data_IF_273152537158
#
_entry.id   IF_273152537158
#
_cell.length_a   1.000
_cell.length_b   1.000
_cell.length_c   1.000
_cell.angle_alpha   90.00
_cell.angle_beta   90.00
_cell.angle_gamma   90.00
#
_symmetry.space_group_name_H-M   'P 1'
#
loop_
_entity.id
_entity.type
_entity.pdbx_description
1 polymer ?
#
# COMPACT_ATOMS: atom_id res chain seq x y z
N UNK A 1 -2.46 2.06 86.64
CA UNK A 1 -2.92 2.64 85.82
C UNK A 1 -1.93 3.12 84.68
N UNK A 2 -2.38 2.42 83.23
CA UNK A 2 -1.02 2.32 82.40
C UNK A 2 -2.11 2.62 80.57
N UNK A 3 -2.11 2.92 80.12
CA UNK A 3 -2.56 4.07 78.57
C UNK A 3 -1.31 2.92 77.85
N UNK A 4 -1.91 2.53 76.99
CA UNK A 4 -1.31 2.01 75.18
C UNK A 4 -1.20 2.89 74.60
N UNK A 5 0.60 2.82 74.32
CA UNK A 5 1.04 3.60 73.20
C UNK A 5 0.31 3.50 72.13
N UNK A 6 0.42 4.53 71.04
CA UNK A 6 -0.33 4.67 69.39
C UNK A 6 1.07 4.64 68.42
N UNK A 7 0.63 3.36 68.24
CA UNK A 7 1.54 2.99 66.72
C UNK A 7 1.32 4.12 65.63
N UNK A 8 2.11 5.11 65.67
CA UNK A 8 1.96 5.97 64.05
C UNK A 8 1.99 4.85 62.72
N UNK A 9 1.33 4.42 62.28
CA UNK A 9 1.18 3.90 60.80
C UNK A 9 1.54 4.94 59.93
N UNK A 10 2.89 5.28 59.67
CA UNK A 10 3.62 5.70 58.20
C UNK A 10 3.27 5.13 57.01
N UNK A 11 1.83 5.83 56.17
CA UNK A 11 1.46 5.53 54.78
C UNK A 11 2.38 6.12 54.37
N UNK A 12 3.52 5.05 53.68
CA UNK A 12 4.00 5.42 52.63
C UNK A 12 2.90 5.47 51.30
N UNK A 13 2.97 6.97 50.94
CA UNK A 13 1.90 6.46 49.81
C UNK A 13 3.51 6.53 48.50
N UNK A 14 3.40 5.16 47.82
CA UNK A 14 4.08 5.21 46.57
C UNK A 14 3.39 6.01 45.71
N UNK A 15 4.57 7.09 44.85
CA UNK A 15 4.01 7.85 44.01
C UNK A 15 4.47 7.02 42.79
N UNK A 16 3.48 6.21 42.09
CA UNK A 16 3.56 6.17 40.71
C UNK A 16 4.29 7.55 39.99
N UNK A 17 4.86 7.59 39.68
CA UNK A 17 5.37 7.80 38.63
C UNK A 17 4.56 7.04 37.34
N UNK A 18 3.83 8.29 36.53
CA UNK A 18 3.28 8.00 35.53
C UNK A 18 4.38 7.64 34.46
N UNK A 19 5.38 6.44 34.18
CA UNK A 19 6.19 6.77 33.58
C UNK A 19 5.62 7.40 31.82
N UNK A 20 6.11 8.51 31.49
CA UNK A 20 5.86 8.97 30.03
C UNK A 20 6.07 8.01 28.97
N UNK A 21 4.90 7.41 28.72
CA UNK A 21 5.05 6.50 27.14
C UNK A 21 6.23 7.02 26.15
N UNK A 22 7.13 6.71 25.50
CA UNK A 22 7.99 7.07 24.32
C UNK A 22 6.99 6.23 22.94
N UNK A 23 6.05 7.36 22.56
CA UNK A 23 5.60 7.35 21.07
C UNK A 23 6.05 7.64 20.22
N UNK A 24 6.51 7.12 18.78
CA UNK A 24 7.18 7.94 17.70
C UNK A 24 6.07 7.36 16.51
N UNK A 25 5.72 8.67 15.81
CA UNK A 25 4.77 8.35 14.47
C UNK A 25 5.48 8.64 13.62
N UNK A 26 5.56 7.71 12.36
CA UNK A 26 5.96 7.99 10.85
C UNK A 26 4.58 8.24 10.22
N UNK A 27 4.52 9.22 9.96
CA UNK A 27 3.05 9.61 8.61
C UNK A 27 4.12 9.86 7.20
N UNK A 28 3.36 9.15 6.53
CA UNK A 28 3.53 9.08 4.65
C UNK A 28 3.21 10.63 4.59
N UNK A 29 3.80 11.63 3.64
CA UNK A 29 3.62 12.24 3.06
C UNK A 29 2.65 12.31 1.85
N UNK A 30 2.56 11.48 1.17
CA UNK A 30 1.07 11.06 0.26
C UNK A 30 -0.40 11.35 0.99
N UNK A 31 -0.13 11.01 2.34
CA UNK A 31 -1.59 11.34 2.88
C UNK A 31 -1.90 12.27 2.68
N UNK A 32 -3.69 12.50 2.27
CA UNK A 32 -3.93 13.77 2.03
C UNK A 32 -4.14 14.47 3.25
N UNK A 33 -4.19 15.78 3.35
CA UNK A 33 -4.36 16.24 4.45
C UNK A 33 -3.22 16.36 5.70
N UNK A 34 -2.42 15.70 5.67
CA UNK A 34 -1.35 15.15 6.51
C UNK A 34 -0.50 15.79 7.54
N UNK A 35 -0.72 17.01 7.47
CA UNK A 35 -0.79 18.27 8.55
C UNK A 35 -1.62 18.38 9.03
N UNK A 36 -2.75 18.37 9.21
CA UNK A 36 -3.75 18.06 9.84
C UNK A 36 -4.01 17.11 10.89
N UNK A 37 -3.19 15.89 10.70
CA UNK A 37 -3.13 14.65 11.68
C UNK A 37 -2.16 15.32 12.51
N UNK A 38 -0.57 15.59 11.72
CA UNK A 38 0.17 16.02 12.27
C UNK A 38 -0.29 17.19 13.79
N UNK A 39 -0.95 18.27 13.33
CA UNK A 39 -1.15 19.28 14.01
C UNK A 39 -2.21 18.42 15.39
N UNK A 40 -2.71 17.51 14.98
CA UNK A 40 -3.88 16.45 15.86
C UNK A 40 -3.34 15.74 16.77
N UNK A 41 -1.63 15.15 16.43
CA UNK A 41 -0.87 14.28 17.09
C UNK A 41 -0.85 15.00 18.78
N UNK A 42 -1.26 13.89 20.01
CA UNK A 42 -1.26 13.75 21.16
C UNK A 42 0.06 14.17 21.69
N UNK A 43 -0.01 15.16 22.71
CA UNK A 43 1.14 15.69 23.40
C UNK A 43 2.45 14.35 23.79
N UNK A 44 3.40 14.84 23.61
CA UNK A 44 4.30 13.91 23.82
C UNK A 44 4.62 13.08 22.73
N UNK A 45 4.09 12.29 21.90
CA UNK A 45 4.56 11.86 20.44
C UNK A 45 5.38 12.54 19.63
N UNK A 46 6.85 11.81 19.23
CA UNK A 46 7.70 12.66 18.29
C UNK A 46 7.00 12.00 16.68
N UNK A 47 7.00 12.87 15.40
CA UNK A 47 6.35 13.11 14.71
C UNK A 47 7.55 12.72 13.35
N UNK A 48 7.94 12.47 12.51
CA UNK A 48 8.66 12.47 11.21
C UNK A 48 7.64 11.96 9.98
N UNK A 49 7.70 12.62 9.59
CA UNK A 49 7.38 12.63 8.07
C UNK A 49 8.40 11.85 7.14
N UNK A 50 7.70 11.14 6.41
CA UNK A 50 8.87 10.48 5.45
C UNK A 50 8.83 11.01 3.82
N UNK A 51 9.58 11.21 3.60
CA UNK A 51 9.54 11.55 2.00
C UNK A 51 9.45 9.83 1.03
N UNK A 52 8.43 10.95 0.61
CA UNK A 52 7.59 10.16 -0.29
C UNK A 52 8.29 9.60 -1.86
N UNK A 53 9.83 10.48 -1.96
CA UNK A 53 10.67 9.60 -2.91
C UNK A 53 11.62 8.61 -2.62
N UNK A 54 11.92 8.90 -1.41
CA UNK A 54 12.98 7.44 -1.02
C UNK A 54 11.90 5.88 -0.04
N UNK A 55 12.28 5.34 0.03
CA UNK A 55 12.42 4.05 0.67
C UNK A 55 11.84 4.14 1.87
N UNK A 56 10.49 4.26 2.57
CA UNK A 56 9.93 4.46 3.73
C UNK A 56 10.58 3.20 4.73
N UNK A 57 10.34 2.36 4.28
CA UNK A 57 11.19 1.20 5.33
C UNK A 57 12.72 1.51 6.02
N UNK A 58 13.27 1.64 4.88
CA UNK A 58 14.27 2.19 5.09
C UNK A 58 14.82 3.78 5.91
N UNK A 59 13.80 4.95 5.74
CA UNK A 59 13.75 5.82 6.61
C UNK A 59 13.09 5.49 7.93
N UNK A 60 12.26 4.23 8.19
CA UNK A 60 11.86 3.79 9.05
C UNK A 60 12.74 3.39 9.96
N UNK A 61 13.68 2.88 9.63
CA UNK A 61 15.44 2.01 10.39
C UNK A 61 16.01 2.81 10.73
N UNK A 62 16.34 3.61 9.71
CA UNK A 62 17.19 4.98 9.88
C UNK A 62 16.90 5.63 11.60
N UNK A 63 15.77 6.09 11.55
CA UNK A 63 14.71 6.75 12.31
C UNK A 63 14.75 6.15 14.08
N UNK A 64 14.72 4.59 13.78
CA UNK A 64 14.73 3.92 14.92
C UNK A 64 15.87 3.53 15.32
N UNK A 65 16.91 3.62 14.25
CA UNK A 65 18.41 3.37 14.86
C UNK A 65 18.76 4.05 15.70
N UNK A 66 18.98 5.33 16.19
CA UNK A 66 18.89 6.30 17.09
C UNK A 66 18.00 6.31 18.29
N UNK A 67 17.04 5.37 18.10
CA UNK A 67 16.70 5.69 19.47
C UNK A 67 16.07 4.54 20.44
N UNK A 68 15.81 4.40 21.37
CA UNK A 68 15.61 3.25 22.27
C UNK A 68 14.38 2.91 23.25
N UNK A 69 14.11 2.05 23.55
CA UNK A 69 12.93 1.95 24.60
C UNK A 69 11.09 2.81 24.02
N UNK A 70 11.12 2.50 22.78
CA UNK A 70 9.79 3.12 22.30
C UNK A 70 9.30 1.91 22.71
N UNK A 71 7.88 2.65 23.52
CA UNK A 71 7.05 1.86 23.43
C UNK A 71 5.46 1.68 22.52
N UNK A 72 6.23 2.47 21.78
CA UNK A 72 4.66 2.79 20.38
C UNK A 72 5.41 3.18 18.84
N UNK A 73 5.06 2.48 18.12
CA UNK A 73 5.54 3.27 16.90
C UNK A 73 4.17 3.41 15.96
N UNK A 74 3.96 3.88 15.33
CA UNK A 74 2.57 4.42 15.36
C UNK A 74 3.03 4.81 13.37
N UNK A 75 2.44 4.14 12.62
CA UNK A 75 2.60 4.16 10.71
C UNK A 75 1.28 4.84 10.42
N UNK A 76 1.40 5.58 9.91
CA UNK A 76 0.42 6.31 8.75
C UNK A 76 0.39 6.37 7.59
N UNK A 77 -0.20 5.60 6.70
CA UNK A 77 0.20 5.75 5.47
C UNK A 77 -1.27 5.23 4.74
N UNK A 78 -1.19 5.23 3.52
CA UNK A 78 -2.35 4.62 1.99
C UNK A 78 -1.84 3.13 2.61
N UNK A 79 -3.41 2.37 2.86
CA UNK A 79 -3.26 0.74 2.61
C UNK A 79 -4.39 0.02 1.84
N UNK A 80 -4.33 -0.98 1.71
CA UNK A 80 -5.27 -1.82 1.29
C UNK A 80 -4.68 -3.31 1.99
N UNK A 81 -5.93 -4.13 1.91
CA UNK A 81 -5.35 -5.73 2.31
C UNK A 81 -4.17 -6.06 2.07
N UNK A 82 -3.39 -6.42 2.82
CA UNK A 82 -1.93 -7.02 3.03
C UNK A 82 -0.44 -6.05 2.85
N UNK A 83 -0.77 -4.74 2.65
CA UNK A 83 -0.19 -3.60 1.99
C UNK A 83 -0.21 -2.58 2.43
N UNK A 84 1.24 -1.81 3.01
CA UNK A 84 1.31 -0.74 3.14
C UNK A 84 2.37 0.37 2.16
N UNK A 85 1.80 1.21 1.67
CA UNK A 85 2.57 2.68 1.12
C UNK A 85 3.58 3.38 1.87
N UNK A 86 4.65 3.08 1.77
CA UNK A 86 5.62 4.04 2.60
C UNK A 86 6.56 4.55 1.60
N UNK A 87 6.53 5.65 1.27
CA UNK A 87 7.11 6.95 0.58
C UNK A 87 6.97 5.97 -0.80
N UNK A 88 9.11 5.45 -1.43
CA UNK A 88 8.61 4.86 -2.74
C UNK A 88 8.49 3.22 -2.23
N UNK A 89 8.17 2.83 -1.17
CA UNK A 89 8.33 1.40 -0.67
C UNK A 89 6.48 0.92 -1.04
N UNK A 90 7.08 0.05 -1.21
CA UNK A 90 5.26 -0.91 -0.93
C UNK A 90 5.61 -2.12 -0.21
N UNK A 91 5.27 -2.02 1.28
CA UNK A 91 5.63 -3.21 2.36
C UNK A 91 4.52 -4.14 1.85
N UNK A 92 4.44 -5.18 1.73
CA UNK A 92 3.12 -6.31 1.72
C UNK A 92 3.83 -7.50 1.53
N UNK A 93 2.77 -8.64 1.33
CA UNK A 93 3.23 -10.11 1.83
C UNK A 93 4.52 -10.41 0.97
N UNK A 94 4.73 -9.66 -0.33
CA UNK A 94 5.47 -10.29 -1.18
C UNK A 94 6.85 -9.46 -1.26
N UNK A 95 7.35 -8.43 -0.84
CA UNK A 95 8.27 -8.06 -0.20
C UNK A 95 8.63 -7.76 0.84
N UNK A 96 8.09 -8.14 2.10
CA UNK A 96 7.95 -7.95 3.71
C UNK A 96 9.22 -9.19 3.69
N UNK A 97 9.49 -10.05 3.18
CA UNK A 97 11.08 -10.77 3.28
C UNK A 97 11.88 -10.29 3.06
N UNK A 98 12.16 -9.04 2.20
CA UNK A 98 13.19 -8.40 1.57
C UNK A 98 13.66 -7.54 2.67
N UNK A 99 12.89 -7.15 3.23
CA UNK A 99 12.90 -6.29 4.55
C UNK A 99 12.77 -6.92 5.82
N UNK A 100 13.24 -8.13 5.84
CA UNK A 100 13.29 -9.02 6.98
C UNK A 100 14.39 -8.35 8.13
N UNK A 101 14.96 -8.11 7.55
CA UNK A 101 16.20 -7.29 8.32
C UNK A 101 16.54 -5.90 9.05
N UNK A 102 16.07 -5.31 8.10
CA UNK A 102 15.32 -4.37 8.37
C UNK A 102 14.25 -3.87 9.79
N UNK A 103 13.31 -4.95 9.64
CA UNK A 103 12.24 -4.92 10.58
C UNK A 103 12.45 -5.28 11.83
N UNK A 104 13.45 -6.72 11.56
CA UNK A 104 14.18 -7.53 13.20
C UNK A 104 14.94 -6.07 13.54
N UNK A 105 15.77 -5.70 12.96
CA UNK A 105 16.42 -4.43 13.41
C UNK A 105 15.51 -3.11 14.29
N UNK A 106 14.05 -2.90 13.98
CA UNK A 106 13.54 -2.47 14.58
C UNK A 106 13.36 -2.64 16.06
N UNK A 107 13.38 -4.01 16.85
CA UNK A 107 13.50 -4.72 17.55
C UNK A 107 14.04 -4.30 18.78
N UNK A 108 15.45 -3.39 18.28
CA UNK A 108 16.84 -3.73 19.07
C UNK A 108 16.16 -1.69 19.64
N UNK A 109 15.13 -0.78 19.40
CA UNK A 109 15.10 0.21 19.91
C UNK A 109 13.50 0.39 20.43
N UNK A 110 12.50 -0.92 20.67
CA UNK A 110 11.09 -1.17 20.95
C UNK A 110 11.25 -1.18 22.07
N UNK A 111 10.71 -0.99 22.99
CA UNK A 111 10.65 -1.86 24.60
C UNK A 111 9.98 -3.01 24.22
N UNK A 112 10.06 -3.88 25.32
CA UNK A 112 9.48 -5.16 25.59
C UNK A 112 7.83 -4.97 25.77
N UNK A 113 7.10 -5.38 24.88
CA UNK A 113 5.36 -5.02 24.52
C UNK A 113 5.33 -3.78 23.77
N UNK A 114 5.93 -3.39 23.08
CA UNK A 114 6.14 -2.46 22.14
C UNK A 114 5.03 -2.89 21.14
N UNK A 115 4.07 -1.83 20.72
CA UNK A 115 2.80 -1.61 20.02
C UNK A 115 3.60 -1.28 18.82
N UNK A 116 2.91 -1.79 17.77
CA UNK A 116 3.00 -1.22 16.43
C UNK A 116 1.75 -1.03 15.93
N UNK A 117 1.05 0.28 15.70
CA UNK A 117 -0.65 0.91 15.35
C UNK A 117 -0.48 1.67 13.90
N UNK A 118 -0.86 0.71 12.93
CA UNK A 118 -0.85 0.87 11.56
C UNK A 118 -2.15 1.36 11.24
N UNK A 119 -2.34 2.93 11.03
CA UNK A 119 -3.30 3.84 10.18
C UNK A 119 -3.26 3.73 8.44
N UNK A 120 -4.04 2.66 8.37
CA UNK A 120 -4.22 2.74 6.44
C UNK A 120 -5.36 1.56 6.07
N UNK A 121 -5.97 2.21 5.19
CA UNK A 121 -7.47 1.45 5.22
C UNK A 121 -7.05 0.08 4.54
N UNK A 122 -7.77 -0.61 5.04
CA UNK A 122 -7.91 -2.22 4.98
C UNK A 122 -6.81 -3.48 4.71
N UNK A 123 -5.67 -2.69 5.77
CA UNK A 123 -4.35 -3.45 5.94
C UNK A 123 -4.47 -4.65 6.43
N UNK A 124 -5.54 -4.72 7.56
CA UNK A 124 -5.77 -6.34 7.96
C UNK A 124 -7.21 -6.79 7.48
N UNK A 125 -7.53 -6.69 6.14
CA UNK A 125 -8.92 -7.14 5.60
C UNK A 125 -8.41 -8.32 5.31
N UNK A 126 -9.43 -9.63 5.47
CA UNK A 126 -9.59 -10.99 4.89
C UNK A 126 -8.05 -11.53 5.75
N UNK A 127 -7.79 -12.94 4.60
CA UNK A 127 -6.73 -13.80 5.70
C UNK A 127 -5.46 -13.13 4.93
N UNK A 128 -5.77 -12.49 3.82
CA UNK A 128 -3.96 -12.01 3.53
C UNK A 128 -3.84 -11.35 4.23
N UNK A 129 -4.53 -9.85 4.51
CA UNK A 129 -4.36 -8.37 5.54
C UNK A 129 -3.90 -9.70 7.27
N UNK A 130 -4.58 -10.72 7.14
CA UNK A 130 -4.40 -11.18 8.50
C UNK A 130 -3.17 -11.53 8.61
N UNK A 131 -2.68 -12.54 7.53
CA UNK A 131 -1.17 -12.86 7.65
C UNK A 131 0.28 -12.07 7.45
N UNK A 132 -0.44 -11.02 6.78
CA UNK A 132 0.64 -9.80 6.50
C UNK A 132 0.77 -9.04 7.57
N UNK A 133 0.11 -8.82 8.99
CA UNK A 133 0.52 -8.77 10.04
C UNK A 133 0.35 -9.15 10.94
N UNK A 134 0.60 -10.36 10.79
CA UNK A 134 0.98 -11.35 11.62
C UNK A 134 2.69 -11.92 11.23
N UNK A 135 2.88 -11.29 10.41
CA UNK A 135 4.10 -11.32 9.50
C UNK A 135 5.00 -10.63 10.24
N UNK A 136 4.43 -9.28 10.04
CA UNK A 136 5.15 -7.86 10.54
C UNK A 136 5.64 -8.51 12.14
N UNK A 137 4.74 -8.65 13.25
CA UNK A 137 4.73 -9.00 14.65
C UNK A 137 5.66 -9.87 14.74
N UNK A 138 5.83 -10.95 14.04
CA UNK A 138 6.44 -12.13 13.77
C UNK A 138 8.37 -11.45 13.64
N UNK A 139 8.18 -10.28 12.79
CA UNK A 139 9.73 -10.19 12.15
C UNK A 139 9.94 -8.99 13.29
N UNK A 140 9.28 -7.68 13.55
CA UNK A 140 9.40 -6.97 14.59
C UNK A 140 9.65 -7.42 16.14
N UNK A 141 9.26 -8.29 16.38
CA UNK A 141 8.33 -9.09 17.87
C UNK A 141 7.62 -8.29 18.57
N UNK A 142 6.70 -7.38 18.25
CA UNK A 142 6.39 -6.14 18.61
C UNK A 142 4.28 -6.57 18.64
N UNK A 143 3.94 -6.11 19.18
CA UNK A 143 1.98 -6.31 18.63
C UNK A 143 1.66 -5.45 18.24
N UNK A 144 0.64 -5.58 17.09
CA UNK A 144 0.13 -5.27 15.84
C UNK A 144 -0.87 -4.93 16.16
N UNK A 145 -1.16 -3.62 15.71
CA UNK A 145 -3.20 -3.41 15.34
C UNK A 145 -3.21 -2.76 14.26
N UNK A 146 -4.21 -3.04 13.63
CA UNK A 146 -4.28 -2.70 11.97
C UNK A 146 -5.80 -2.34 11.46
N UNK A 147 -6.33 -1.84 10.71
CA UNK A 147 -8.00 -1.38 10.30
C UNK A 147 -7.70 -2.61 9.23
N UNK A 148 -9.41 -3.17 9.41
CA UNK A 148 -9.84 -4.43 8.24
C UNK A 148 -11.00 -3.16 7.37
N UNK A 149 -10.87 -2.12 7.20
CA UNK A 149 -12.14 -1.41 6.68
C UNK A 149 -10.98 0.18 6.36
N UNK A 150 -12.26 0.98 5.77
CA UNK A 150 -11.84 2.31 5.95
C UNK A 150 -11.07 3.00 6.67
N UNK A 151 -10.04 3.77 6.92
CA UNK A 151 -9.78 4.29 8.05
C UNK A 151 -9.71 5.81 7.88
N UNK A 152 -10.51 6.12 8.91
CA UNK A 152 -10.48 8.61 8.44
C UNK A 152 -11.67 8.58 8.52
N UNK A 153 -12.32 9.53 7.66
CA UNK A 153 -13.86 10.20 8.15
C UNK A 153 -15.15 9.19 8.08
N UNK A 154 -15.63 9.05 8.77
CA UNK A 154 -16.70 8.67 9.45
C UNK A 154 -17.97 9.50 8.19
N UNK A 155 -17.80 10.53 7.56
CA UNK A 155 -18.51 11.27 6.69
C UNK A 155 -18.10 10.45 5.23
N UNK A 156 -17.63 9.40 5.02
CA UNK A 156 -16.68 9.29 3.68
C UNK A 156 -17.02 7.17 4.25
N UNK A 157 -17.43 6.67 5.23
CA UNK A 157 -17.51 5.53 5.47
C UNK A 157 -16.50 4.42 6.49
N UNK A 158 -15.98 5.32 6.70
CA UNK A 158 -14.59 4.88 7.77
C UNK A 158 -14.28 5.50 9.14
N UNK A 159 -13.33 4.91 9.71
CA UNK A 159 -13.57 5.13 11.03
C UNK A 159 -11.70 5.16 11.90
N UNK A 160 -11.41 5.28 13.03
CA UNK A 160 -10.15 5.52 13.17
C UNK A 160 -9.74 4.13 14.14
N UNK A 161 -10.47 3.11 13.93
CA UNK A 161 -10.45 1.75 14.92
C UNK A 161 -9.67 0.95 14.34
N UNK A 162 -9.03 0.29 14.99
CA UNK A 162 -7.84 -0.85 14.50
C UNK A 162 -8.45 -2.37 15.01
N UNK A 163 -8.91 -3.01 14.29
CA UNK A 163 -10.48 -3.59 14.47
C UNK A 163 -8.93 -5.06 14.94
N UNK A 164 -8.42 -5.70 13.56
CA UNK A 164 -7.12 -6.63 14.01
C UNK A 164 -5.80 -6.43 14.89
N UNK A 165 -6.04 -7.58 16.01
CA UNK A 165 -4.72 -7.57 16.45
C UNK A 165 -3.50 -8.80 16.72
N UNK A 166 -2.62 -8.67 16.84
CA UNK A 166 -1.86 -10.03 16.70
C UNK A 166 -1.77 -10.48 18.29
N UNK A 167 -1.83 -9.37 19.07
CA UNK A 167 -1.33 -9.25 20.64
C UNK A 167 -2.00 -8.83 21.30
N UNK A 168 -1.38 -8.63 22.42
CA UNK A 168 -2.23 -7.37 23.88
C UNK A 168 -1.50 -5.60 22.74
N UNK A 169 -2.30 -4.66 22.93
CA UNK A 169 -2.58 -3.38 22.67
C UNK A 169 -2.70 -2.11 23.77
N UNK A 170 -1.62 -2.32 24.36
CA UNK A 170 -2.02 -1.14 25.62
C UNK A 170 -1.92 0.40 24.86
N UNK A 171 -1.01 0.36 23.99
CA UNK A 171 -0.77 1.74 23.38
C UNK A 171 -2.46 2.16 23.10
N UNK A 172 -3.11 3.91 22.94
CA UNK A 172 -3.53 4.90 22.60
C UNK A 172 -3.59 5.06 21.03
N UNK A 173 -4.63 5.30 20.51
CA UNK A 173 -4.34 6.05 18.68
C UNK A 173 -3.75 7.46 19.64
N UNK A 174 -2.65 7.83 18.49
CA UNK A 174 -2.11 9.07 18.61
C UNK A 174 -2.43 10.37 18.22
N UNK A 175 -3.75 10.19 17.91
CA UNK A 175 -4.67 11.23 17.29
C UNK A 175 -5.49 11.83 18.68
N UNK A 176 -5.54 13.07 18.86
CA UNK A 176 -6.67 13.82 19.50
C UNK A 176 -8.00 13.37 18.73
N UNK A 177 -8.96 13.49 19.85
CA UNK A 177 -10.10 13.71 19.23
C UNK A 177 -10.66 14.76 18.49
N UNK A 178 -10.41 15.79 18.59
CA UNK A 178 -10.89 16.51 17.36
C UNK A 178 -10.07 16.69 16.08
N UNK A 179 -9.04 15.96 16.01
CA UNK A 179 -8.06 15.79 14.72
C UNK A 179 -9.35 14.61 14.41
N UNK A 180 -9.65 13.28 14.52
CA UNK A 180 -10.00 12.27 14.31
C UNK A 180 -11.33 12.73 13.67
N UNK A 181 -12.11 13.95 14.38
CA UNK A 181 -13.77 14.43 13.51
C UNK A 181 -13.33 15.50 12.66
N UNK A 182 -12.19 15.94 12.77
CA UNK A 182 -12.00 17.13 11.95
C UNK A 182 -11.22 16.34 10.12
N UNK A 183 -10.68 15.29 10.56
CA UNK A 183 -10.25 14.29 9.49
C UNK A 183 -11.31 14.45 8.43
N UNK A 184 -11.17 14.86 7.04
CA UNK A 184 -12.30 14.99 5.99
C UNK A 184 -11.99 14.00 4.78
N UNK A 185 -11.01 13.07 5.07
CA UNK A 185 -10.20 12.00 3.87
C UNK A 185 -10.47 11.07 4.68
N UNK A 186 -9.96 9.48 3.71
CA UNK A 186 -9.85 8.37 4.40
C UNK A 186 -7.98 8.16 3.68
N UNK A 187 -7.86 7.18 4.48
CA UNK A 187 -6.66 6.78 4.43
C UNK A 187 -6.02 5.45 3.11
N UNK A 188 -6.87 5.55 2.28
CA UNK A 188 -7.63 4.67 0.71
C UNK A 188 -5.91 4.64 -0.24
N UNK A 189 -5.65 3.75 -0.26
CA UNK A 189 -4.40 3.47 -1.55
C UNK A 189 -5.53 4.32 -2.77
N UNK A 190 -5.12 5.77 -2.99
CA UNK A 190 -4.74 6.47 -4.02
C UNK A 190 -3.94 5.64 -4.92
N UNK A 191 -4.49 5.07 -5.91
CA UNK A 191 -4.64 4.28 -7.41
C UNK A 191 -5.25 5.49 -7.85
N UNK A 192 -4.61 6.75 -8.12
CA UNK A 192 -5.16 7.97 -8.73
C UNK A 192 -6.33 7.85 -9.07
N UNK A 193 -7.77 8.35 -8.78
CA UNK A 193 -9.22 8.36 -9.20
C UNK A 193 -8.80 8.46 -10.86
N UNK A 194 -8.23 7.47 -11.94
CA UNK A 194 -8.00 8.05 -13.28
C UNK A 194 -8.42 6.98 -13.80
N UNK A 195 -8.88 7.30 -14.94
CA UNK A 195 -9.27 6.45 -15.79
C UNK A 195 -8.77 6.30 -17.30
N UNK A 196 -8.13 5.33 -17.34
CA UNK A 196 -6.99 5.47 -18.95
C UNK A 196 -8.07 4.86 -19.93
N UNK A 197 -8.29 5.84 -20.79
CA UNK A 197 -8.98 5.32 -21.92
C UNK A 197 -8.19 5.19 -23.37
N UNK A 198 -8.87 4.35 -24.48
CA UNK A 198 -8.12 4.24 -25.83
C UNK A 198 -9.52 5.38 -26.44
N UNK A 199 -9.04 6.19 -26.77
CA UNK A 199 -9.99 7.08 -28.09
C UNK A 199 -8.94 7.55 -29.14
N UNK A 200 -9.48 7.66 -30.39
CA UNK A 200 -9.13 8.31 -31.74
C UNK A 200 -7.17 7.75 -31.67
N UNK A 201 -6.63 6.34 -31.22
CA UNK A 201 -5.63 6.24 -31.47
C UNK A 201 -4.46 6.61 -30.20
N UNK A 202 -5.04 7.12 -29.50
CA UNK A 202 -4.39 7.63 -28.24
C UNK A 202 -4.93 7.12 -27.06
N UNK A 203 -3.96 7.42 -25.73
CA UNK A 203 -4.70 6.85 -24.39
C UNK A 203 -4.83 8.53 -23.94
N UNK A 204 -6.19 8.23 -23.40
CA UNK A 204 -6.49 9.61 -22.83
C UNK A 204 -6.50 9.70 -20.91
N UNK A 205 -6.01 10.30 -20.13
CA UNK A 205 -6.04 9.93 -18.90
C UNK A 205 -6.80 11.23 -18.29
N UNK A 206 -7.68 10.74 -17.39
CA UNK A 206 -8.75 11.40 -16.95
C UNK A 206 -9.04 11.48 -15.61
N UNK A 207 -8.59 12.46 -14.61
CA UNK A 207 -8.81 12.45 -13.42
C UNK A 207 -10.19 12.91 -12.68
N UNK A 208 -11.03 11.92 -12.02
CA UNK A 208 -12.30 11.74 -11.15
C UNK A 208 -12.34 12.25 -9.75
N UNK A 209 -12.33 13.40 -9.35
CA UNK A 209 -12.53 13.70 -8.16
C UNK A 209 -13.84 12.90 -7.17
N UNK A 210 -13.57 12.47 -6.00
CA UNK A 210 -14.77 12.02 -5.40
C UNK A 210 -15.97 12.63 -5.23
N UNK A 211 -16.82 14.11 -5.71
CA UNK A 211 -17.80 14.07 -6.14
C UNK A 211 -18.63 13.56 -7.72
N UNK A 212 -17.77 12.95 -8.45
CA UNK A 212 -17.66 12.92 -10.24
C UNK A 212 -16.96 13.91 -10.69
N UNK A 213 -16.58 14.66 -10.18
CA UNK A 213 -15.98 15.97 -11.46
C UNK A 213 -15.20 15.65 -12.19
N UNK A 214 -14.84 15.83 -13.60
CA UNK A 214 -14.31 14.86 -14.47
C UNK A 214 -12.98 16.62 -14.64
N UNK A 215 -11.65 16.44 -14.38
CA UNK A 215 -10.53 16.89 -14.60
C UNK A 215 -9.56 16.45 -15.83
N UNK A 216 -9.49 17.02 -17.07
CA UNK A 216 -8.91 16.54 -18.09
C UNK A 216 -7.38 16.41 -17.58
N UNK A 217 -6.53 15.58 -17.60
CA UNK A 217 -4.93 15.79 -17.35
C UNK A 217 -4.45 15.71 -18.70
N UNK A 218 -3.16 16.04 -18.81
CA UNK A 218 -2.10 16.79 -19.86
C UNK A 218 -2.36 15.64 -21.42
N UNK A 219 -2.37 15.92 -22.49
CA UNK A 219 -1.68 14.60 -23.31
C UNK A 219 -0.55 14.40 -23.83
N UNK A 220 -0.12 13.55 -22.78
CA UNK A 220 0.96 12.63 -23.43
C UNK A 220 0.50 11.81 -24.35
N UNK A 221 0.89 11.61 -25.83
CA UNK A 221 0.06 11.17 -26.44
C UNK A 221 1.38 9.66 -26.96
N UNK A 222 0.69 8.54 -26.80
CA UNK A 222 1.81 7.74 -27.42
C UNK A 222 1.45 7.81 -29.17
N UNK A 223 2.48 8.04 -29.85
CA UNK A 223 3.01 8.10 -30.65
C UNK A 223 2.63 7.12 -32.05
N UNK A 224 1.93 6.08 -31.35
CA UNK A 224 0.82 4.67 -32.10
C UNK A 224 -0.47 4.90 -31.75
N UNK A 225 -1.41 3.98 -32.18
CA UNK A 225 -2.86 3.22 -32.04
C UNK A 225 -2.58 2.27 -30.88
N UNK A 226 -2.93 2.43 -29.65
CA UNK A 226 -2.51 0.70 -29.58
C UNK A 226 -4.12 0.08 -29.16
N UNK A 227 -4.01 -1.21 -29.20
CA UNK A 227 -5.79 -1.46 -29.35
C UNK A 227 -5.96 -2.35 -27.80
N UNK A 228 -5.23 -1.90 -26.70
CA UNK A 228 -5.24 -2.65 -25.85
C UNK A 228 -4.47 -1.78 -24.65
N UNK A 229 -5.15 -1.49 -23.76
CA UNK A 229 -3.95 -1.12 -22.06
C UNK A 229 -4.32 -1.53 -20.79
N UNK A 230 -3.50 -1.88 -19.85
CA UNK A 230 -3.65 -2.13 -18.82
C UNK A 230 -3.07 -1.46 -18.08
N UNK A 231 -3.27 -0.60 -16.42
CA UNK A 231 -2.67 -0.62 -15.98
C UNK A 231 -1.81 -1.53 -14.72
N UNK A 232 -0.80 -1.36 -14.28
CA UNK A 232 0.16 -2.30 -13.58
C UNK A 232 -0.66 -1.68 -12.36
N UNK A 233 -1.06 -2.43 -11.23
CA UNK A 233 -1.49 -1.97 -9.69
C UNK A 233 -0.18 -1.89 -9.29
N UNK A 234 0.58 -2.66 -9.00
CA UNK A 234 1.70 -2.57 -8.28
C UNK A 234 2.93 -1.38 -8.77
N UNK A 235 2.64 -0.41 -9.94
CA UNK A 235 3.27 0.50 -10.18
C UNK A 235 3.19 1.68 -9.45
N UNK A 236 3.94 2.12 -8.99
CA UNK A 236 3.71 3.40 -8.08
C UNK A 236 3.80 4.65 -8.86
N UNK A 237 3.96 4.56 -9.89
CA UNK A 237 4.29 5.43 -11.17
C UNK A 237 3.36 5.15 -12.54
N UNK A 238 2.33 4.35 -11.81
CA UNK A 238 0.82 3.81 -12.94
C UNK A 238 1.19 3.79 -14.18
N UNK A 239 2.51 3.01 -13.90
CA UNK A 239 2.85 2.25 -15.49
C UNK A 239 1.82 1.41 -16.13
N UNK A 240 1.88 1.94 -17.35
CA UNK A 240 0.62 1.17 -18.73
C UNK A 240 1.16 0.42 -19.24
N UNK A 241 0.81 -0.83 -19.44
CA UNK A 241 0.96 -2.07 -20.40
C UNK A 241 -0.04 -1.66 -21.64
N UNK A 242 0.54 -1.31 -23.26
CA UNK A 242 -0.58 -1.43 -24.16
C UNK A 242 0.44 -2.68 -24.78
N UNK A 243 -0.85 -2.55 -25.66
CA UNK A 243 -0.15 -3.57 -27.43
C UNK A 243 -0.09 -2.95 -28.75
N UNK A 244 0.96 -2.64 -29.20
CA UNK A 244 1.18 -1.72 -30.07
C UNK A 244 0.73 -2.83 -31.74
N UNK A 245 -0.36 -2.53 -32.57
CA UNK A 245 -1.13 -3.37 -33.57
C UNK A 245 0.20 -3.32 -34.97
N UNK A 246 1.02 -1.84 -35.55
CA UNK A 246 1.73 -1.47 -36.06
C UNK A 246 2.81 -2.24 -36.46
N UNK A 247 3.71 -3.27 -35.07
CA UNK A 247 4.86 -3.78 -34.85
C UNK A 247 4.57 -5.18 -34.62
N UNK A 248 3.91 -5.99 -35.21
CA UNK A 248 3.43 -7.41 -34.59
C UNK A 248 2.86 -7.51 -33.62
N UNK A 249 2.21 -6.55 -32.99
CA UNK A 249 0.72 -6.96 -31.42
C UNK A 249 2.41 -6.94 -30.55
N UNK A 250 2.86 -5.86 -30.19
CA UNK A 250 4.25 -6.08 -29.56
C UNK A 250 3.63 -5.37 -28.18
N UNK A 251 3.77 -5.87 -26.86
CA UNK A 251 3.63 -5.47 -25.60
C UNK A 251 4.68 -4.63 -25.31
N UNK A 252 4.05 -3.39 -24.55
CA UNK A 252 5.15 -2.13 -24.54
C UNK A 252 4.61 -1.64 -23.37
N UNK A 253 5.49 -0.85 -22.51
CA UNK A 253 5.25 -0.29 -21.38
C UNK A 253 5.48 1.43 -21.41
N UNK A 254 4.71 2.20 -20.96
CA UNK A 254 4.21 4.11 -21.09
C UNK A 254 4.17 4.30 -19.75
N UNK A 255 5.46 4.80 -19.37
CA UNK A 255 5.08 5.38 -17.84
C UNK A 255 4.09 7.16 -18.01
N UNK A 256 3.00 7.17 -17.58
CA UNK A 256 2.41 8.39 -17.90
C UNK A 256 2.96 9.83 -16.91
N UNK A 257 4.20 9.42 -16.55
CA UNK A 257 4.52 10.93 -15.18
C UNK A 257 5.54 11.21 -16.29
N UNK A 258 6.58 10.57 -17.10
CA UNK A 258 8.25 10.69 -17.28
C UNK A 258 7.76 10.84 -18.93
N UNK A 259 6.73 9.60 -19.72
CA UNK A 259 6.57 9.32 -21.24
C UNK A 259 7.18 8.58 -21.84
N UNK A 260 8.38 7.99 -20.95
CA UNK A 260 9.09 7.32 -21.52
C UNK A 260 7.98 5.83 -22.44
N UNK A 261 8.27 5.57 -23.15
CA UNK A 261 7.67 4.03 -23.47
C UNK A 261 9.29 3.04 -23.94
N UNK A 262 8.75 1.94 -23.63
CA UNK A 262 9.53 0.55 -23.58
C UNK A 262 9.11 -0.46 -24.41
N UNK A 263 9.66 -1.06 -25.07
CA UNK A 263 9.08 -2.14 -25.89
C UNK A 263 9.59 -3.38 -25.17
N UNK A 264 8.78 -4.21 -24.53
CA UNK A 264 9.16 -5.29 -23.70
C UNK A 264 9.77 -6.18 -24.69
N UNK A 265 8.30 -6.84 -25.74
CA UNK A 265 9.43 -7.89 -26.73
C UNK A 265 8.58 -7.65 -27.73
N UNK A 266 8.66 -8.91 -27.88
CA UNK A 266 7.88 -9.45 -29.42
C UNK A 266 6.59 -10.22 -28.52
N UNK A 267 6.10 -9.63 -28.66
CA UNK A 267 4.49 -10.11 -27.75
C UNK A 267 3.33 -11.50 -28.75
N UNK A 268 3.53 -12.34 -28.38
CA UNK A 268 2.46 -13.32 -29.20
C UNK A 268 1.16 -14.00 -28.79
N UNK A 269 0.89 -12.75 -28.61
CA UNK A 269 -0.88 -12.09 -27.79
C UNK A 269 -1.80 -12.89 -28.73
N UNK A 270 -2.08 -13.73 -29.16
CA UNK A 270 -2.68 -14.78 -30.06
C UNK A 270 -4.30 -14.06 -30.49
N UNK A 271 -4.11 -13.14 -31.86
CA UNK A 271 -5.47 -12.60 -32.91
C UNK A 271 -5.33 -11.01 -32.59
N UNK A 272 -6.36 -10.38 -32.74
CA UNK A 272 -6.40 -9.12 -32.95
C UNK A 272 -7.53 -8.28 -31.63
N UNK A 273 -7.16 -7.61 -31.24
CA UNK A 273 -8.19 -7.09 -30.41
C UNK A 273 -8.06 -7.49 -28.81
N UNK A 274 -6.84 -8.16 -28.18
CA UNK A 274 -7.18 -8.43 -26.96
C UNK A 274 -7.72 -7.61 -25.59
N UNK A 275 -8.67 -8.32 -24.60
CA UNK A 275 -8.97 -7.08 -23.46
C UNK A 275 -7.55 -7.81 -22.72
N UNK A 276 -6.60 -6.70 -21.80
CA UNK A 276 -5.87 -6.34 -20.80
C UNK A 276 -6.68 -6.08 -19.69
N UNK A 277 -6.00 -6.76 -18.50
CA UNK A 277 -6.26 -6.86 -17.16
C UNK A 277 -4.83 -7.13 -15.90
N UNK A 278 -4.68 -6.34 -15.21
CA UNK A 278 -3.82 -7.00 -14.32
C UNK A 278 -4.48 -7.12 -13.35
N UNK A 279 -4.67 -8.49 -12.45
CA UNK A 279 -4.85 -8.70 -11.24
C UNK A 279 -3.92 -8.28 -10.67
N UNK A 280 -4.72 -8.07 -9.43
CA UNK A 280 -3.77 -7.05 -7.55
C UNK A 280 -2.04 -7.67 -7.47
N UNK A 281 -2.27 -8.60 -7.68
CA UNK A 281 -0.74 -9.64 -7.33
C UNK A 281 -0.20 -9.06 -8.75
N UNK A 282 0.34 -8.13 -9.47
CA UNK A 282 0.83 -7.74 -10.59
C UNK A 282 0.95 -8.69 -12.24
N UNK A 283 0.08 -10.07 -11.88
CA UNK A 283 -0.18 -10.64 -13.14
C UNK A 283 -0.29 -10.24 -14.25
N UNK A 284 -0.11 -9.79 -15.08
CA UNK A 284 -1.04 -9.82 -16.54
C UNK A 284 -2.07 -10.64 -17.00
N UNK A 285 -2.86 -10.21 -17.30
CA UNK A 285 -4.20 -11.46 -18.10
C UNK A 285 -4.70 -10.86 -19.50
N UNK A 286 -4.51 -11.85 -20.34
CA UNK A 286 -5.18 -11.08 -21.81
C UNK A 286 -6.49 -11.73 -22.26
N UNK A 287 -7.57 -11.31 -22.93
CA UNK A 287 -8.61 -11.94 -23.35
C UNK A 287 -8.54 -12.03 -25.15
N UNK A 288 -8.75 -13.27 -25.63
CA UNK A 288 -8.77 -13.16 -26.95
C UNK A 288 -9.64 -14.07 -27.63
N UNK A 289 -10.79 -13.66 -27.56
CA UNK A 289 -12.17 -13.97 -28.16
C UNK A 289 -12.79 -14.70 -26.82
N UNK A 290 -12.52 -15.99 -26.72
CA UNK A 290 -13.04 -16.95 -25.05
C UNK A 290 -11.84 -17.59 -24.77
N UNK A 291 -10.53 -16.82 -25.12
CA UNK A 291 -9.51 -17.82 -24.49
C UNK A 291 -8.75 -16.45 -23.08
N UNK A 292 -8.40 -17.12 -22.29
CA UNK A 292 -7.56 -16.26 -21.17
C UNK A 292 -6.40 -16.52 -21.22
N UNK A 293 -5.42 -15.89 -21.21
CA UNK A 293 -4.15 -16.01 -21.64
C UNK A 293 -3.49 -14.85 -20.21
N UNK A 294 -2.46 -15.37 -19.53
CA UNK A 294 -1.38 -15.10 -18.84
C UNK A 294 -0.28 -14.60 -20.18
N UNK A 295 0.09 -13.65 -19.18
CA UNK A 295 1.34 -12.71 -20.28
C UNK A 295 2.70 -12.29 -19.37
N UNK A 296 3.43 -12.34 -19.65
CA UNK A 296 5.03 -12.24 -18.88
C UNK A 296 5.16 -10.74 -19.16
N UNK A 297 5.27 -9.84 -18.24
CA UNK A 297 5.79 -8.60 -18.42
C UNK A 297 7.04 -7.97 -18.02
N UNK A 298 8.08 -8.78 -17.73
CA UNK A 298 9.44 -8.79 -17.70
C UNK A 298 10.42 -8.60 -19.23
N UNK A 299 11.25 -7.19 -18.71
CA UNK A 299 11.68 -6.78 -19.93
C UNK A 299 12.91 -7.52 -20.61
N UNK A 300 13.30 -8.96 -20.39
CA UNK A 300 13.97 -9.78 -21.13
C UNK A 300 15.69 -9.31 -21.16
N UNK A 301 16.01 -8.44 -20.15
CA UNK A 301 17.48 -7.75 -20.04
C UNK A 301 17.77 -8.14 -18.04
N UNK A 302 17.48 -9.65 -18.05
CA UNK A 302 18.23 -9.77 -16.84
C UNK A 302 19.57 -9.44 -16.54
N UNK A 303 19.49 -8.58 -15.39
CA UNK A 303 21.18 -8.19 -14.45
C UNK A 303 20.22 -7.65 -13.23
N UNK A 304 19.57 -7.32 -12.16
CA UNK A 304 19.67 -7.47 -10.85
C UNK A 304 18.78 -7.92 -9.91
N UNK A 305 19.23 -8.33 -8.74
CA UNK A 305 18.32 -9.45 -8.08
C UNK A 305 17.08 -9.15 -7.22
N UNK A 306 16.85 -7.79 -7.29
CA UNK A 306 15.43 -7.31 -7.05
C UNK A 306 13.56 -7.11 -7.60
N UNK A 307 14.07 -7.59 -8.84
CA UNK A 307 12.65 -7.83 -9.77
C UNK A 307 11.78 -9.39 -9.14
N UNK A 308 11.59 -9.86 -8.13
CA UNK A 308 11.03 -11.05 -7.83
C UNK A 308 9.00 -10.86 -7.60
N UNK A 309 8.78 -10.05 -8.69
CA UNK A 309 7.05 -10.60 -8.45
C UNK A 309 7.13 -11.14 -10.24
N UNK A 310 6.90 -12.56 -9.87
CA UNK A 310 6.71 -13.27 -10.75
C UNK A 310 6.90 -13.11 -12.46
N UNK A 311 7.91 -12.58 -12.72
CA UNK A 311 8.54 -11.97 -13.87
C UNK A 311 9.43 -13.69 -14.93
N UNK A 312 8.67 -14.15 -15.76
CA UNK A 312 9.46 -14.91 -16.86
C UNK A 312 10.51 -14.07 -17.21
N UNK A 313 11.81 -15.05 -17.63
CA UNK A 313 12.97 -14.34 -18.37
C UNK A 313 12.55 -14.21 -19.72
N UNK A 314 11.40 -14.33 -20.07
CA UNK A 314 11.14 -14.17 -21.74
C UNK A 314 9.55 -13.25 -21.60
N UNK A 315 10.13 -11.61 -22.23
CA UNK A 315 9.39 -10.54 -22.02
C UNK A 315 8.50 -11.18 -23.00
N UNK A 316 7.02 -11.04 -22.90
CA UNK A 316 5.87 -11.19 -23.79
C UNK A 316 5.29 -12.21 -24.09
N UNK A 317 6.15 -13.17 -23.41
CA UNK A 317 5.34 -14.42 -23.76
C UNK A 317 3.56 -14.76 -23.03
N UNK A 318 2.86 -15.45 -23.66
CA UNK A 318 1.61 -15.89 -23.60
C UNK A 318 1.53 -17.21 -23.15
N UNK A 319 0.43 -17.65 -21.80
CA UNK A 319 0.00 -18.78 -21.29
C UNK A 319 -1.18 -19.19 -21.93
N UNK A 320 -2.00 -20.36 -22.23
CA UNK A 320 -3.48 -20.38 -22.51
C UNK A 320 -3.68 -20.67 -20.58
N UNK A 321 -4.61 -20.31 -20.03
CA UNK A 321 -4.93 -20.75 -18.82
C UNK A 321 -6.32 -20.78 -18.76
N UNK A 322 -7.27 -20.64 -19.51
CA UNK A 322 -8.93 -20.82 -19.92
C UNK A 322 -9.27 -20.62 -20.65
N UNK A 323 -10.63 -21.79 -21.19
CA UNK A 323 -11.29 -20.85 -22.70
C UNK A 323 -12.97 -20.58 -21.38
N UNK A 324 -12.81 -19.13 -21.30
CA UNK A 324 -14.20 -18.56 -20.59
C UNK A 324 -15.27 -18.53 -22.07
N UNK A 325 -16.31 -19.24 -22.13
CA UNK A 325 -17.71 -19.32 -22.88
C UNK A 325 -18.68 -18.20 -22.71
N UNK A 326 -18.98 -17.55 -23.76
CA UNK A 326 -19.54 -16.35 -23.59
C UNK A 326 -18.55 -14.84 -23.40
N UNK A 327 -17.66 -14.99 -23.03
CA UNK A 327 -16.83 -13.89 -23.20
C UNK A 327 -16.49 -13.52 -24.85
N UNK A 328 -17.23 -13.35 -25.90
CA UNK A 328 -17.45 -13.16 -27.40
C UNK A 328 -16.97 -11.41 -27.39
N UNK A 329 -16.83 -10.67 -28.36
CA UNK A 329 -16.97 -9.65 -28.57
C UNK A 329 -15.95 -8.50 -27.97
N UNK A 330 -15.99 -7.94 -28.61
CA UNK A 330 -15.28 -6.35 -28.00
C UNK A 330 -15.69 -5.52 -26.84
N UNK A 331 -14.95 -4.92 -25.79
CA UNK A 331 -15.24 -4.38 -24.50
C UNK A 331 -13.85 -4.34 -23.64
N UNK A 332 -14.02 -4.22 -22.67
CA UNK A 332 -12.95 -4.13 -21.71
C UNK A 332 -12.50 -5.33 -20.67
N UNK A 333 -11.45 -5.39 -20.05
CA UNK A 333 -11.13 -6.60 -18.86
C UNK A 333 -11.04 -5.62 -17.53
N UNK A 334 -11.56 -6.51 -16.04
CA UNK A 334 -11.48 -5.79 -15.53
C UNK A 334 -11.33 -7.14 -14.17
N UNK A 335 -10.99 -6.93 -13.01
CA UNK A 335 -10.78 -8.02 -12.06
C UNK A 335 -11.68 -7.62 -11.13
N UNK A 336 -12.25 -7.91 -10.54
CA UNK A 336 -13.22 -7.72 -9.43
C UNK A 336 -12.19 -6.88 -7.72
N UNK A 337 -11.97 -5.63 -7.32
CA UNK A 337 -11.09 -5.67 -6.74
C UNK A 337 -11.19 -5.94 -5.20
N UNK A 338 -12.23 -6.37 -5.18
CA UNK A 338 -12.83 -6.98 -3.48
C UNK A 338 -13.03 -8.45 -3.53
N UNK A 339 -12.61 -8.98 -4.45
CA UNK A 339 -12.70 -10.36 -4.87
C UNK A 339 -11.34 -10.59 -5.48
N UNK A 340 -10.16 -11.27 -4.73
CA UNK A 340 -8.67 -11.36 -5.67
C UNK A 340 -8.14 -12.38 -5.83
N UNK A 341 -9.21 -13.70 -5.29
CA UNK A 341 -9.17 -14.79 -5.38
C UNK A 341 -9.31 -15.81 -7.01
#
# INVERSE_FOLDING_TARGET
MGLPVANSLTVTTSLTETQQRKELMFIDKTVENYQNLIAGTKPGTEVIVLDAARDGVEQITEALASRSNIDSVHIVSHGRSGNLNLGAARLNSETVNSYAAQLQNWSQSLSAGADILVYGCDVAAGETGAQFIQKLSDLTGADIAASTDLTGSSALGGDWDLEKLTGSIESPLAFQADAIADYKSVLVDCLPNVIYAIANGRVLITSVNTGGTITPAVPNTLPFSPQAVARDPLSSTNLLYYLEPTNNGRLGTWNPVTGAATVLGNSTIPGSSPRMAFRDNGVMYAMVGNNLYTVSTGSGSGTTAAAQAINSTAAGTTTLVATVPGATGSGDMAFDPNSPN
#
